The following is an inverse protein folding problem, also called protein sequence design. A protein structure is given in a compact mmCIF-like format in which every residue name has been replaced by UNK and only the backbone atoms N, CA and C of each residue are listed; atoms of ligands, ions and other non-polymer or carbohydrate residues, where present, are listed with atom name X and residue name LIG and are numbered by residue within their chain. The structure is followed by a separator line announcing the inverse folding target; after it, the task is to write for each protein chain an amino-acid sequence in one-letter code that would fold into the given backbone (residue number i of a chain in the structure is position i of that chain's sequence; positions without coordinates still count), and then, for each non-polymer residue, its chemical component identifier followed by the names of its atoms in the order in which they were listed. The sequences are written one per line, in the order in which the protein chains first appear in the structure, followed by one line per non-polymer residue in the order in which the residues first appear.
data_IF_765750698862
#
_entry.id   IF_765750698862
#
_cell.length_a   1.000
_cell.length_b   1.000
_cell.length_c   1.000
_cell.angle_alpha   90.00
_cell.angle_beta   90.00
_cell.angle_gamma   90.00
#
_symmetry.space_group_name_H-M   'P 1'
#
loop_
_entity.id
_entity.type
_entity.pdbx_description
1 polymer ?
#
# COMPACT_ATOMS: atom_id res chain seq x y z
N UNK A 1 20.49 -8.65 26.11
CA UNK A 1 19.55 -8.53 27.10
C UNK A 1 20.17 -7.97 28.30
N UNK A 2 21.38 -7.10 28.42
CA UNK A 2 21.48 -6.31 29.32
C UNK A 2 20.91 -4.81 29.21
N UNK A 3 20.64 -4.52 28.10
CA UNK A 3 19.92 -3.35 27.90
C UNK A 3 18.45 -3.47 28.31
N UNK A 4 17.90 -4.55 28.18
CA UNK A 4 17.00 -4.64 28.51
C UNK A 4 16.99 -4.62 30.47
N UNK A 5 17.50 -5.29 31.17
CA UNK A 5 17.85 -5.25 32.08
C UNK A 5 18.01 -3.79 32.53
N UNK A 6 18.82 -2.97 31.99
CA UNK A 6 18.63 -1.72 32.80
C UNK A 6 17.79 -0.71 32.34
N UNK A 7 16.53 -1.46 30.90
CA UNK A 7 15.58 -0.29 31.69
C UNK A 7 14.66 -1.11 32.22
N UNK A 8 14.41 -2.15 33.00
CA UNK A 8 13.77 -2.95 34.01
C UNK A 8 14.40 -1.74 35.14
N UNK A 9 15.61 -1.62 35.60
CA UNK A 9 16.12 -1.25 36.45
C UNK A 9 15.88 0.31 36.83
N UNK A 10 15.44 0.56 35.39
CA UNK A 10 14.93 2.15 35.80
C UNK A 10 13.54 2.58 35.88
N UNK A 11 13.08 1.38 36.64
CA UNK A 11 12.10 1.96 37.22
C UNK A 11 10.55 1.20 35.75
N UNK A 12 11.11 0.16 35.13
CA UNK A 12 10.23 0.09 34.22
C UNK A 12 9.27 -1.23 34.06
N UNK A 13 8.28 -1.75 33.78
CA UNK A 13 8.02 -3.04 33.41
C UNK A 13 8.17 -3.49 32.20
N UNK A 14 9.13 -4.68 32.35
CA UNK A 14 9.79 -5.25 30.96
C UNK A 14 8.66 -7.00 31.13
N UNK A 15 7.95 -6.93 29.76
CA UNK A 15 7.16 -8.36 29.87
C UNK A 15 8.02 -8.49 28.07
N UNK A 16 8.60 -10.16 28.32
CA UNK A 16 8.81 -10.93 27.42
C UNK A 16 7.98 -11.90 27.02
N UNK A 17 8.54 -12.89 25.64
CA UNK A 17 8.11 -13.74 25.31
C UNK A 17 10.08 -14.37 24.62
N UNK A 18 10.27 -15.73 25.26
CA UNK A 18 11.86 -16.36 24.81
C UNK A 18 11.51 -17.73 24.60
N UNK A 19 12.36 -18.15 23.43
CA UNK A 19 12.47 -19.47 23.30
C UNK A 19 13.79 -19.68 23.24
N UNK A 20 13.46 -20.87 24.46
CA UNK A 20 15.09 -21.61 25.04
C UNK A 20 15.58 -20.81 25.28
N UNK A 21 15.66 -20.09 26.07
CA UNK A 21 17.15 -19.17 26.84
C UNK A 21 18.40 -19.79 27.06
N UNK A 22 18.95 -19.41 26.84
CA UNK A 22 20.50 -20.05 27.96
C UNK A 22 20.74 -19.62 29.28
N UNK A 23 21.23 -20.47 30.39
CA UNK A 23 20.79 -20.29 31.83
C UNK A 23 21.06 -19.06 31.81
N UNK A 24 22.34 -18.25 31.55
CA UNK A 24 22.91 -17.21 31.87
C UNK A 24 22.03 -16.26 31.34
N UNK A 25 20.92 -16.37 30.40
CA UNK A 25 19.92 -15.45 30.38
C UNK A 25 18.94 -15.54 30.74
N UNK A 26 18.35 -16.90 31.07
CA UNK A 26 17.52 -17.36 32.19
C UNK A 26 17.36 -16.51 33.68
N UNK A 27 18.53 -16.69 33.67
CA UNK A 27 18.95 -16.14 35.40
C UNK A 27 19.11 -14.78 35.43
N UNK A 28 18.71 -13.63 34.37
CA UNK A 28 18.35 -12.68 34.25
C UNK A 28 17.15 -11.96 34.42
N UNK A 29 16.34 -12.76 34.51
CA UNK A 29 15.17 -12.45 34.54
C UNK A 29 14.57 -12.52 36.08
N UNK A 30 13.89 -11.88 36.54
CA UNK A 30 13.35 -11.31 38.35
C UNK A 30 12.08 -11.86 38.43
N UNK A 31 11.44 -12.50 37.75
CA UNK A 31 10.25 -13.35 37.22
C UNK A 31 10.62 -14.25 35.95
N UNK A 32 9.33 -15.21 36.32
CA UNK A 32 8.82 -16.54 34.97
C UNK A 32 7.81 -16.16 35.12
N UNK A 33 7.10 -16.11 33.48
CA UNK A 33 5.70 -16.93 33.80
C UNK A 33 5.48 -17.68 32.96
N UNK A 34 5.36 -19.07 32.74
CA UNK A 34 5.47 -20.53 32.22
C UNK A 34 3.66 -21.04 32.05
N UNK A 35 3.78 -21.11 30.56
CA UNK A 35 2.19 -21.11 30.33
C UNK A 35 2.46 -22.69 29.33
N UNK A 36 1.92 -23.32 29.64
CA UNK A 36 1.61 -24.97 29.15
C UNK A 36 0.10 -24.80 27.84
N UNK A 37 0.49 -25.76 27.26
CA UNK A 37 -1.01 -25.82 25.62
C UNK A 37 -1.81 -25.57 26.07
N UNK A 38 -2.79 -24.83 25.78
CA UNK A 38 -3.75 -23.90 25.84
C UNK A 38 -3.88 -22.92 26.44
N UNK A 39 -2.55 -22.30 27.01
CA UNK A 39 -2.57 -20.64 27.21
C UNK A 39 -3.35 -20.73 28.80
N UNK A 40 -2.79 -21.97 29.60
CA UNK A 40 -2.74 -22.13 31.06
C UNK A 40 -1.60 -21.67 31.67
N UNK A 41 -1.92 -21.13 33.08
CA UNK A 41 -0.75 -21.18 34.08
C UNK A 41 0.35 -21.99 34.19
N UNK A 42 1.15 -22.51 34.76
CA UNK A 42 2.05 -23.32 35.18
C UNK A 42 2.56 -23.17 36.54
N UNK A 43 3.31 -21.79 36.02
CA UNK A 43 4.03 -20.95 37.19
C UNK A 43 4.28 -19.49 36.90
N UNK A 44 4.03 -18.85 37.96
CA UNK A 44 4.10 -17.44 37.97
C UNK A 44 4.94 -16.79 39.52
N UNK A 45 6.18 -16.99 39.49
CA UNK A 45 7.21 -16.13 40.79
C UNK A 45 8.32 -15.99 40.00
N UNK A 46 9.62 -15.60 40.91
CA UNK A 46 10.41 -15.32 41.18
C UNK A 46 11.31 -16.67 40.81
N UNK A 47 12.73 -16.73 39.88
CA UNK A 47 13.49 -17.73 39.42
C UNK A 47 14.08 -17.62 40.91
N UNK A 48 14.70 -16.92 41.62
CA UNK A 48 15.62 -17.08 42.60
C UNK A 48 16.83 -17.83 41.90
N UNK A 49 18.18 -17.15 42.95
CA UNK A 49 19.47 -17.44 42.75
C UNK A 49 19.75 -19.25 42.57
N UNK A 50 20.19 -18.87 41.19
CA UNK A 50 20.42 -20.17 40.19
C UNK A 50 19.00 -20.71 40.45
N UNK A 51 18.00 -20.29 40.00
CA UNK A 51 16.60 -20.63 39.29
C UNK A 51 15.97 -21.84 40.97
N UNK A 52 16.50 -21.66 42.05
CA UNK A 52 16.10 -22.46 42.84
C UNK A 52 14.23 -22.39 43.26
N UNK A 53 13.71 -21.04 43.59
CA UNK A 53 12.58 -20.97 44.01
C UNK A 53 11.35 -21.90 42.32
N UNK A 54 12.05 -22.02 41.13
CA UNK A 54 11.64 -22.64 40.43
C UNK A 54 11.78 -24.17 40.22
N UNK A 55 12.79 -24.51 40.68
CA UNK A 55 13.10 -25.68 41.27
C UNK A 55 12.87 -26.56 42.29
N UNK A 56 12.68 -25.66 42.88
CA UNK A 56 11.38 -26.27 44.15
C UNK A 56 10.13 -26.31 43.90
N UNK A 57 9.42 -25.38 43.25
CA UNK A 57 8.25 -25.48 43.22
C UNK A 57 8.13 -27.10 42.26
N UNK A 58 8.91 -27.22 41.36
CA UNK A 58 8.57 -28.63 39.98
C UNK A 58 9.51 -29.67 40.69
N UNK A 59 10.00 -29.31 42.01
CA UNK A 59 10.18 -30.76 42.89
C UNK A 59 9.15 -31.17 44.35
N UNK A 60 8.02 -30.69 44.16
CA UNK A 60 7.31 -30.56 44.89
C UNK A 60 6.26 -32.03 44.40
N UNK A 61 6.52 -32.21 42.80
CA UNK A 61 5.60 -33.04 41.99
C UNK A 61 6.75 -34.22 42.08
N UNK A 62 5.51 -35.38 42.37
CA UNK A 62 6.26 -37.40 42.17
C UNK A 62 6.09 -37.08 40.77
N UNK A 63 7.24 -38.13 40.53
CA UNK A 63 7.63 -38.49 39.06
C UNK A 63 8.56 -37.33 38.22
N UNK A 64 8.71 -36.19 38.43
CA UNK A 64 9.97 -35.53 37.80
C UNK A 64 10.66 -35.82 38.82
N UNK A 65 11.84 -36.05 37.43
CA UNK A 65 13.23 -36.30 37.81
C UNK A 65 13.91 -34.99 38.52
N UNK A 66 14.80 -34.36 39.38
CA UNK A 66 16.02 -33.55 39.71
C UNK A 66 16.48 -33.03 38.26
N UNK A 67 16.92 -31.95 38.56
CA UNK A 67 18.13 -31.10 37.03
C UNK A 67 19.12 -32.00 37.45
N UNK A 68 19.91 -32.15 35.91
CA UNK A 68 20.71 -33.16 35.88
C UNK A 68 21.83 -31.95 36.02
N UNK A 69 23.26 -32.33 36.92
CA UNK A 69 24.38 -31.77 36.81
C UNK A 69 24.00 -30.71 35.67
N UNK A 70 24.82 -29.42 35.17
CA UNK A 70 24.86 -29.10 33.63
C UNK A 70 23.60 -29.04 32.89
N UNK A 71 22.55 -29.36 33.13
CA UNK A 71 20.72 -29.12 32.68
C UNK A 71 20.91 -27.46 33.00
N UNK A 72 20.26 -27.08 31.74
CA UNK A 72 19.64 -25.74 31.49
C UNK A 72 17.92 -25.74 32.13
N UNK A 73 18.02 -25.06 33.17
CA UNK A 73 17.13 -24.77 33.71
C UNK A 73 15.63 -24.54 33.05
N UNK A 74 15.65 -23.21 32.25
CA UNK A 74 14.53 -23.10 31.21
C UNK A 74 14.51 -24.70 30.53
N UNK A 75 15.44 -25.59 29.83
CA UNK A 75 15.01 -27.02 29.05
C UNK A 75 14.36 -27.64 30.44
N UNK A 76 14.90 -28.09 31.11
CA UNK A 76 14.38 -28.51 32.31
C UNK A 76 12.81 -28.21 32.81
N UNK A 77 12.14 -26.72 33.05
CA UNK A 77 10.84 -26.79 33.21
C UNK A 77 10.12 -27.29 31.65
N UNK A 78 10.73 -26.98 30.66
CA UNK A 78 9.76 -27.02 29.32
C UNK A 78 9.44 -28.50 29.21
N UNK A 79 10.83 -29.32 29.27
CA UNK A 79 10.41 -30.67 29.37
C UNK A 79 9.40 -31.24 30.43
N UNK A 80 9.55 -30.76 31.57
CA UNK A 80 8.87 -30.84 32.86
C UNK A 80 7.29 -31.33 32.06
N UNK A 81 7.08 -30.29 31.78
CA UNK A 81 5.17 -29.53 31.46
C UNK A 81 5.39 -30.37 29.86
N UNK A 82 5.94 -31.04 29.31
CA UNK A 82 6.05 -31.91 28.14
C UNK A 82 6.61 -31.02 26.62
N UNK A 83 6.90 -29.92 26.98
CA UNK A 83 6.92 -28.99 25.81
C UNK A 83 8.48 -28.84 25.55
N UNK A 84 9.10 -29.98 25.61
CA UNK A 84 11.01 -30.04 25.82
C UNK A 84 10.55 -31.17 24.06
N UNK A 85 11.96 -31.80 24.01
CA UNK A 85 12.29 -33.17 23.22
C UNK A 85 11.67 -34.63 23.27
N UNK A 86 11.37 -34.80 24.77
CA UNK A 86 10.90 -35.42 25.01
C UNK A 86 9.38 -35.12 25.88
N UNK A 87 8.48 -36.33 25.65
CA UNK A 87 6.82 -36.07 25.69
C UNK A 87 6.88 -36.12 27.18
N UNK A 88 5.52 -35.58 27.78
CA UNK A 88 4.91 -35.38 28.90
C UNK A 88 5.69 -36.42 30.08
N UNK A 89 6.27 -36.44 30.92
CA UNK A 89 7.40 -37.18 31.89
C UNK A 89 6.37 -37.51 32.84
N UNK A 90 5.48 -36.99 33.18
CA UNK A 90 4.28 -37.05 34.10
C UNK A 90 2.75 -36.78 34.02
N UNK A 91 1.97 -37.86 34.24
CA UNK A 91 0.64 -37.44 34.05
C UNK A 91 -0.27 -36.49 35.12
N UNK A 92 0.24 -35.22 35.49
CA UNK A 92 -0.09 -34.08 36.08
C UNK A 92 -0.59 -33.11 35.32
N UNK A 93 -1.91 -32.26 35.59
CA UNK A 93 -2.41 -31.43 35.35
C UNK A 93 -1.72 -30.16 36.27
N UNK A 94 -0.51 -29.67 35.46
CA UNK A 94 0.18 -28.90 36.23
C UNK A 94 -0.84 -27.05 36.73
N UNK A 95 -1.74 -27.09 35.36
CA UNK A 95 -2.32 -26.02 35.89
C UNK A 95 -3.48 -25.90 37.25
N UNK A 96 -4.42 -26.86 37.01
CA UNK A 96 -4.72 -27.06 38.49
C UNK A 96 -3.81 -27.10 39.54
N UNK A 97 -2.59 -28.13 39.44
CA UNK A 97 -2.00 -28.25 40.71
C UNK A 97 -1.46 -26.65 40.88
N UNK A 98 -0.99 -25.39 40.36
CA UNK A 98 -1.33 -24.35 40.43
C UNK A 98 -1.86 -23.26 41.19
N UNK A 99 -2.88 -23.33 40.54
CA UNK A 99 -4.16 -22.82 41.12
C UNK A 99 -4.52 -23.07 42.43
N UNK A 100 -4.45 -24.70 42.93
CA UNK A 100 -4.61 -24.89 44.36
C UNK A 100 -3.30 -24.48 44.96
N UNK A 101 -1.97 -24.31 44.38
CA UNK A 101 -0.78 -24.25 45.37
C UNK A 101 -0.67 -22.82 46.16
N UNK A 102 -0.25 -22.70 47.08
CA UNK A 102 -0.01 -21.40 48.13
C UNK A 102 0.54 -20.37 47.51
N UNK A 103 1.37 -20.79 46.07
CA UNK A 103 1.91 -19.59 45.08
C UNK A 103 1.04 -19.22 43.83
N UNK A 104 0.26 -20.08 44.07
CA UNK A 104 -1.39 -19.64 42.89
C UNK A 104 -2.06 -18.69 43.59
N UNK A 105 -2.47 -19.13 45.19
CA UNK A 105 -3.31 -18.24 45.97
C UNK A 105 -2.86 -16.94 46.60
N UNK A 106 -1.39 -17.05 46.48
CA UNK A 106 -0.61 -15.62 46.72
C UNK A 106 -0.88 -14.17 45.49
N UNK A 107 -0.53 -15.21 44.47
CA UNK A 107 -0.32 -14.30 43.42
C UNK A 107 -1.80 -13.63 43.14
N UNK A 108 -3.00 -14.69 43.56
CA UNK A 108 -4.49 -14.04 43.29
C UNK A 108 -4.88 -13.42 44.01
N UNK A 109 -4.54 -13.47 45.14
CA UNK A 109 -4.59 -11.89 46.45
C UNK A 109 -3.73 -11.02 45.98
N UNK A 110 -3.11 -11.01 45.34
CA UNK A 110 -2.04 -9.69 44.72
C UNK A 110 -2.69 -8.94 43.84
N UNK A 111 -3.09 -10.14 42.98
CA UNK A 111 -4.39 -9.45 41.97
C UNK A 111 -5.61 -8.41 42.18
N UNK A 112 -5.88 -9.22 43.42
CA UNK A 112 -7.59 -9.13 44.17
C UNK A 112 -6.93 -7.32 44.78
N UNK A 113 -5.79 -7.48 45.46
CA UNK A 113 -5.48 -6.31 46.10
C UNK A 113 -4.63 -5.21 45.20
N UNK A 114 -4.37 -5.43 43.73
CA UNK A 114 -3.98 -4.96 43.25
C UNK A 114 -5.13 -4.02 41.79
N UNK A 115 -6.66 -4.66 41.99
CA UNK A 115 -7.91 -4.39 41.57
C UNK A 115 -8.37 -4.06 42.09
N UNK A 116 -8.56 -3.43 43.40
CA UNK A 116 -9.10 -3.50 44.43
C UNK A 116 -8.97 -1.65 44.37
N UNK A 117 -10.29 -0.71 44.55
CA UNK A 117 -10.41 1.22 44.26
C UNK A 117 -9.29 1.57 45.15
N UNK A 118 -8.34 1.91 44.74
CA UNK A 118 -7.55 2.24 46.21
C UNK A 118 -7.05 3.68 46.05
N UNK A 119 -7.44 4.57 46.51
CA UNK A 119 -7.27 6.13 46.12
C UNK A 119 -7.70 6.43 44.22
N UNK A 120 -7.33 7.89 44.32
CA UNK A 120 -6.97 8.12 43.05
C UNK A 120 -5.73 8.14 43.23
N UNK A 121 -4.74 7.02 42.40
CA UNK A 121 -3.82 6.71 41.99
C UNK A 121 -3.49 7.82 40.92
N UNK A 122 -3.08 8.90 40.66
CA UNK A 122 -2.65 9.37 39.25
C UNK A 122 -2.10 7.89 38.85
N UNK A 123 -2.73 6.89 37.99
CA UNK A 123 -3.23 6.91 36.62
C UNK A 123 -3.08 8.46 35.86
N UNK A 124 -1.92 8.41 35.64
CA UNK A 124 -1.42 9.57 34.86
C UNK A 124 -2.33 8.82 33.61
N UNK A 125 -3.53 9.46 33.22
CA UNK A 125 -4.23 9.10 32.22
C UNK A 125 -3.03 8.64 30.94
N UNK A 126 -2.41 7.31 30.79
CA UNK A 126 -1.41 7.54 29.58
C UNK A 126 -2.37 7.69 28.36
N UNK A 127 -1.97 8.98 28.05
CA UNK A 127 -2.87 10.34 27.10
C UNK A 127 -3.07 9.17 26.31
N UNK A 128 -3.85 8.49 25.48
CA UNK A 128 -4.33 7.74 24.62
C UNK A 128 -4.33 8.65 23.36
N UNK A 129 -4.14 10.35 22.99
CA UNK A 129 -3.63 10.58 22.47
C UNK A 129 -2.32 10.66 21.62
N UNK A 130 -2.44 10.67 20.12
CA UNK A 130 -1.34 10.57 19.52
C UNK A 130 -0.25 11.21 19.92
N UNK A 131 0.76 11.23 20.19
CA UNK A 131 1.62 11.91 20.79
C UNK A 131 2.24 13.16 20.32
N UNK A 132 1.78 13.01 18.73
CA UNK A 132 1.98 14.36 18.15
C UNK A 132 0.84 15.01 17.34
N UNK A 133 1.22 15.80 17.21
CA UNK A 133 -0.75 16.47 16.29
C UNK A 133 -0.47 16.00 14.96
N UNK A 134 -1.74 15.84 14.54
CA UNK A 134 -2.34 15.39 13.25
C UNK A 134 -1.21 16.16 11.85
N UNK A 135 -1.21 17.49 11.94
CA UNK A 135 -0.09 18.18 10.98
C UNK A 135 1.17 17.89 10.85
N UNK A 136 1.30 17.48 12.58
CA UNK A 136 3.08 17.13 12.64
C UNK A 136 3.76 16.03 12.04
N UNK A 137 2.40 14.97 12.07
CA UNK A 137 2.42 13.63 11.66
C UNK A 137 2.40 13.79 9.95
N UNK A 138 1.36 14.70 9.41
CA UNK A 138 1.13 14.69 7.81
C UNK A 138 2.89 14.92 7.52
N UNK A 139 3.50 16.43 8.62
CA UNK A 139 4.83 16.72 7.49
C UNK A 139 6.31 15.94 7.69
N UNK A 140 5.66 14.86 9.43
CA UNK A 140 7.03 13.96 9.57
C UNK A 140 6.60 13.16 8.02
N UNK A 141 5.71 12.30 8.09
CA UNK A 141 5.19 11.19 7.29
C UNK A 141 5.72 11.32 5.37
N UNK A 142 5.40 12.87 5.02
CA UNK A 142 5.45 13.83 3.91
C UNK A 142 7.41 14.05 3.27
N UNK A 143 7.86 14.42 4.45
CA UNK A 143 9.71 14.61 4.59
C UNK A 143 10.02 13.04 4.70
N UNK A 144 9.40 11.95 5.63
CA UNK A 144 9.71 10.17 5.07
C UNK A 144 9.93 10.31 3.75
N UNK A 145 8.57 10.13 3.48
CA UNK A 145 8.11 9.53 2.31
C UNK A 145 8.94 9.95 1.10
N UNK A 146 9.26 11.57 0.86
CA UNK A 146 10.08 12.47 0.35
C UNK A 146 11.44 11.44 -0.18
N UNK A 147 11.78 11.58 0.93
CA UNK A 147 13.18 10.88 1.34
C UNK A 147 13.45 9.23 0.97
N UNK A 148 12.17 8.56 1.22
CA UNK A 148 12.06 7.19 0.55
C UNK A 148 12.38 7.06 -0.86
N UNK A 149 11.46 7.98 -1.52
CA UNK A 149 11.12 8.52 -3.26
C UNK A 149 12.18 8.95 -3.31
N UNK A 150 13.20 9.88 -2.68
CA UNK A 150 14.71 10.25 -3.01
C UNK A 150 16.07 9.31 -3.07
N UNK A 151 15.68 8.49 -2.07
CA UNK A 151 16.89 7.69 -1.42
C UNK A 151 16.58 6.16 -2.56
N UNK A 152 15.92 6.02 -3.11
CA UNK A 152 14.90 4.71 -3.92
C UNK A 152 15.53 5.02 -5.05
N UNK A 153 17.17 4.62 -5.61
CA UNK A 153 17.15 5.26 -7.42
C UNK A 153 16.44 4.43 -8.04
N UNK A 154 16.63 2.76 -7.57
CA UNK A 154 16.39 1.86 -8.67
C UNK A 154 14.90 1.98 -9.08
N UNK A 155 13.89 2.80 -8.15
CA UNK A 155 12.17 2.85 -8.22
C UNK A 155 12.29 4.17 -9.40
N UNK A 156 12.77 5.32 -9.03
CA UNK A 156 12.85 6.67 -9.78
C UNK A 156 13.29 6.65 -10.93
N UNK A 157 14.43 6.05 -10.95
CA UNK A 157 15.62 5.87 -12.41
C UNK A 157 14.67 4.91 -13.13
N UNK A 158 14.08 3.40 -12.51
CA UNK A 158 13.61 3.13 -13.81
C UNK A 158 12.46 3.32 -14.04
N UNK A 159 11.76 4.44 -13.38
CA UNK A 159 10.19 5.60 -14.41
C UNK A 159 11.16 6.29 -14.92
N UNK A 160 11.76 7.31 -14.68
CA UNK A 160 12.61 8.16 -15.45
C UNK A 160 13.29 7.78 -17.12
N UNK A 161 13.64 6.49 -17.01
CA UNK A 161 13.88 5.64 -18.44
C UNK A 161 12.78 5.38 -18.68
N UNK A 162 12.00 4.84 -18.64
CA UNK A 162 10.83 4.17 -19.19
C UNK A 162 10.05 5.58 -20.03
N UNK A 163 10.20 6.51 -19.29
CA UNK A 163 9.43 7.80 -19.43
C UNK A 163 10.54 8.40 -20.68
N UNK A 164 11.63 8.54 -20.54
CA UNK A 164 12.69 9.19 -21.69
C UNK A 164 12.73 8.16 -23.23
N UNK A 165 12.99 6.22 -23.07
CA UNK A 165 12.74 5.80 -23.76
C UNK A 165 11.75 5.32 -24.56
N UNK A 166 10.64 5.46 -23.63
CA UNK A 166 9.11 5.51 -24.31
C UNK A 166 8.92 6.55 -25.31
N UNK A 167 8.94 8.00 -24.60
CA UNK A 167 9.09 9.17 -25.32
C UNK A 167 9.80 9.37 -26.86
N UNK A 168 11.33 8.83 -26.83
CA UNK A 168 11.95 8.88 -27.82
C UNK A 168 11.09 7.67 -29.05
N UNK A 169 10.83 6.61 -28.28
CA UNK A 169 10.55 5.78 -29.55
C UNK A 169 8.95 6.52 -30.09
N UNK A 170 8.30 7.05 -29.54
CA UNK A 170 6.85 7.77 -29.90
C UNK A 170 7.12 9.05 -30.98
N UNK A 171 8.25 9.62 -30.68
CA UNK A 171 8.89 10.59 -31.50
C UNK A 171 9.37 9.89 -32.36
N UNK A 172 10.46 9.01 -32.46
CA UNK A 172 11.02 8.59 -33.79
C UNK A 172 9.87 8.20 -34.55
N UNK A 173 9.00 7.83 -34.58
CA UNK A 173 7.66 6.57 -34.98
C UNK A 173 7.50 7.58 -36.29
N UNK A 174 6.83 9.41 -35.12
CA UNK A 174 6.18 10.02 -36.17
C UNK A 174 6.67 11.72 -35.95
N UNK A 175 7.96 11.46 -36.34
CA UNK A 175 8.40 12.99 -35.96
C UNK A 175 8.30 13.63 -37.58
N UNK A 176 7.85 14.63 -37.86
CA UNK A 176 7.65 15.66 -38.64
C UNK A 176 6.66 14.66 -40.14
N UNK A 177 6.01 13.87 -39.21
CA UNK A 177 4.66 13.14 -39.59
C UNK A 177 3.09 14.54 -40.61
N UNK A 178 2.99 14.79 -41.67
CA UNK A 178 2.37 15.32 -41.99
C UNK A 178 0.91 14.84 -42.21
N UNK A 179 0.11 15.49 -41.94
CA UNK A 179 -1.56 15.43 -41.91
C UNK A 179 -2.42 15.49 -43.48
N UNK A 180 -2.54 14.46 -44.19
CA UNK A 180 -3.07 15.11 -45.01
C UNK A 180 -4.06 14.21 -45.73
N UNK A 181 -4.15 13.16 -45.45
CA UNK A 181 -5.21 11.94 -45.58
C UNK A 181 -5.84 11.83 -44.21
N UNK A 182 -7.85 11.15 -43.78
CA UNK A 182 -8.06 11.00 -42.51
C UNK A 182 -7.02 9.92 -41.88
N UNK A 183 -6.50 8.75 -42.72
CA UNK A 183 -5.89 7.74 -42.57
C UNK A 183 -4.42 8.69 -41.20
N UNK A 184 -4.14 9.94 -41.55
CA UNK A 184 -3.43 10.03 -40.71
C UNK A 184 -2.75 11.12 -39.71
N UNK A 185 -4.87 11.17 -39.59
CA UNK A 185 -5.31 11.92 -38.78
C UNK A 185 -5.73 10.51 -37.50
N UNK A 186 -6.23 9.65 -37.67
CA UNK A 186 -6.48 8.19 -37.33
C UNK A 186 -5.36 7.72 -36.72
N UNK A 187 -4.34 7.63 -37.81
CA UNK A 187 -2.62 7.64 -37.08
C UNK A 187 -2.15 8.08 -35.91
N UNK A 188 -2.50 9.30 -35.66
CA UNK A 188 -2.37 10.40 -34.71
C UNK A 188 -3.14 9.99 -33.35
N UNK A 189 -4.45 9.44 -33.70
CA UNK A 189 -5.15 9.33 -32.18
C UNK A 189 -4.75 8.00 -31.96
N UNK A 190 -4.27 7.28 -32.71
CA UNK A 190 -3.47 5.68 -31.91
C UNK A 190 -2.78 6.38 -31.56
N UNK A 191 -1.69 6.75 -32.01
CA UNK A 191 -0.28 7.41 -31.30
C UNK A 191 -0.76 8.28 -30.07
N UNK A 192 -1.12 9.13 -29.80
CA UNK A 192 -1.86 10.03 -28.64
C UNK A 192 -2.60 8.39 -27.51
N UNK A 193 -3.53 7.72 -27.88
CA UNK A 193 -3.93 6.81 -27.12
C UNK A 193 -2.88 5.99 -26.73
N UNK A 194 -2.15 5.18 -27.50
CA UNK A 194 -1.41 4.34 -27.22
C UNK A 194 -0.27 4.69 -25.87
N UNK A 195 0.20 6.21 -26.79
CA UNK A 195 0.84 6.71 -25.47
C UNK A 195 0.94 7.28 -24.62
N UNK A 196 -1.04 7.70 -24.01
CA UNK A 196 -1.15 8.11 -23.03
C UNK A 196 -1.94 6.23 -21.88
N UNK A 197 -1.94 5.50 -22.84
CA UNK A 197 -2.22 4.12 -22.08
C UNK A 197 -0.50 3.75 -21.64
N UNK A 198 -0.37 3.47 -22.49
CA UNK A 198 0.98 2.94 -21.98
C UNK A 198 2.00 3.07 -20.65
N UNK A 199 1.95 4.38 -21.11
CA UNK A 199 2.81 5.37 -19.73
C UNK A 199 2.01 5.50 -18.75
N UNK A 200 0.21 5.24 -18.47
CA UNK A 200 -0.33 5.51 -17.58
C UNK A 200 0.10 4.37 -16.83
N UNK A 201 -0.34 3.19 -17.89
CA UNK A 201 -0.73 1.50 -17.11
C UNK A 201 1.06 1.44 -16.93
N UNK A 202 1.73 1.42 -17.19
CA UNK A 202 3.42 1.53 -16.42
C UNK A 202 3.49 2.08 -15.21
N UNK A 203 2.87 3.18 -14.99
CA UNK A 203 3.22 3.94 -13.61
C UNK A 203 2.44 3.07 -12.33
N UNK A 204 1.43 2.70 -12.61
CA UNK A 204 0.65 1.36 -11.79
C UNK A 204 1.36 0.06 -11.55
N UNK A 205 2.03 -0.46 -12.87
CA UNK A 205 3.36 -1.70 -12.57
C UNK A 205 4.06 -1.50 -12.21
N UNK A 206 4.80 -0.33 -12.14
CA UNK A 206 6.09 0.18 -11.34
C UNK A 206 6.09 0.17 -9.60
N UNK A 207 4.59 0.51 -9.38
CA UNK A 207 4.28 1.12 -8.40
C UNK A 207 3.95 0.09 -7.01
N UNK A 208 3.62 -1.14 -7.80
CA UNK A 208 3.36 -2.33 -6.99
C UNK A 208 4.21 -3.08 -6.48
N UNK A 209 5.56 -3.15 -6.88
CA UNK A 209 6.38 -3.82 -5.78
C UNK A 209 6.58 -2.91 -5.30
N UNK A 210 7.00 -1.79 -5.70
CA UNK A 210 7.78 -0.40 -5.07
C UNK A 210 6.82 -0.58 -3.21
N UNK A 211 5.70 -0.82 -3.65
CA UNK A 211 4.25 -0.19 -2.23
C UNK A 211 5.01 -1.95 -1.50
N UNK A 212 5.16 -3.21 -2.23
CA UNK A 212 4.64 -3.89 -1.31
C UNK A 212 6.23 -4.67 -0.16
N UNK A 213 7.31 -3.52 -0.87
CA UNK A 213 8.24 -3.42 0.08
C UNK A 213 7.77 -2.97 1.61
N UNK A 214 7.36 -1.94 1.50
CA UNK A 214 6.87 -1.16 2.83
C UNK A 214 5.82 -1.65 3.26
N UNK A 215 4.61 -2.40 3.23
CA UNK A 215 3.40 -2.74 3.54
C UNK A 215 3.51 -3.26 4.81
N UNK A 216 4.57 -4.33 5.20
CA UNK A 216 4.80 -4.60 6.35
C UNK A 216 5.15 -4.08 7.23
N UNK A 217 6.50 -2.91 7.08
CA UNK A 217 6.33 -2.03 8.23
C UNK A 217 5.43 -0.77 8.39
N UNK A 218 4.36 -0.61 7.24
CA UNK A 218 3.22 0.14 7.86
C UNK A 218 2.21 -0.23 8.37
N UNK A 219 2.31 -1.70 8.60
CA UNK A 219 1.34 -2.38 9.31
C UNK A 219 1.81 -2.82 10.99
N UNK A 220 3.07 -3.22 11.17
CA UNK A 220 3.94 -2.52 12.37
C UNK A 220 3.55 -1.39 13.36
N UNK A 221 4.01 -0.26 12.19
CA UNK A 221 3.97 1.04 12.92
C UNK A 221 2.56 1.42 13.11
N UNK A 222 1.49 0.96 12.29
CA UNK A 222 0.17 1.31 12.48
C UNK A 222 -0.70 -0.01 13.92
N UNK A 223 0.13 -0.96 13.79
CA UNK A 223 0.01 -1.51 15.70
C UNK A 223 0.37 -1.09 16.49
N UNK A 224 1.81 -0.53 16.50
CA UNK A 224 2.14 0.34 17.54
C UNK A 224 1.46 1.33 17.90
N UNK A 225 0.77 2.19 17.36
CA UNK A 225 -0.08 3.52 17.33
C UNK A 225 0.84 4.42 17.15
N UNK A 226 1.53 4.47 15.85
CA UNK A 226 2.68 5.28 15.82
C UNK A 226 1.98 6.94 15.46
N UNK A 227 1.29 6.65 14.62
CA UNK A 227 0.33 7.60 14.13
C UNK A 227 -0.78 7.04 13.12
N UNK A 228 -1.33 8.36 12.37
CA UNK A 228 -3.10 8.01 12.35
C UNK A 228 -3.02 7.60 10.65
N UNK A 229 -3.94 6.43 10.11
CA UNK A 229 -3.76 5.94 8.71
C UNK A 229 -3.74 7.26 7.84
N UNK A 230 -4.64 8.32 7.75
CA UNK A 230 -5.16 9.47 7.11
C UNK A 230 -3.61 10.28 6.84
N UNK A 231 -2.72 9.91 7.95
CA UNK A 231 -1.98 11.10 7.89
C UNK A 231 -0.73 10.71 6.72
N UNK A 232 -0.83 9.28 7.01
CA UNK A 232 0.17 8.02 6.17
C UNK A 232 -0.38 8.35 4.57
N UNK A 233 -1.77 8.13 4.29
CA UNK A 233 -2.29 8.75 3.23
C UNK A 233 -2.60 9.92 2.23
N UNK A 234 -2.33 10.80 3.02
CA UNK A 234 -2.16 11.70 2.77
C UNK A 234 -0.79 12.37 2.12
N UNK A 235 0.43 11.49 2.98
CA UNK A 235 1.63 11.85 2.89
C UNK A 235 2.25 10.80 1.14
N UNK A 236 1.28 9.29 1.51
CA UNK A 236 1.19 9.04 0.07
C UNK A 236 1.12 9.80 -1.18
N UNK A 237 0.02 10.21 -1.41
CA UNK A 237 -0.97 11.10 -1.65
C UNK A 237 -0.40 12.09 -2.77
N UNK A 238 0.51 13.05 -1.69
CA UNK A 238 1.14 14.25 -2.06
C UNK A 238 2.67 14.45 -3.45
N UNK A 239 3.12 13.38 -1.99
CA UNK A 239 4.67 13.18 -2.88
C UNK A 239 4.27 12.06 -4.03
N UNK A 240 3.49 11.05 -4.27
CA UNK A 240 3.58 10.68 -5.57
C UNK A 240 3.07 11.55 -6.52
N UNK A 241 2.25 12.34 -6.05
CA UNK A 241 1.65 13.46 -7.37
C UNK A 241 2.25 14.63 -7.54
N UNK A 242 3.55 14.87 -6.89
CA UNK A 242 4.72 15.85 -7.31
C UNK A 242 5.62 15.03 -8.58
N UNK A 243 6.03 13.76 -8.02
CA UNK A 243 7.01 12.98 -9.04
C UNK A 243 6.17 12.46 -10.48
N UNK A 244 4.73 12.16 -10.50
CA UNK A 244 4.07 11.84 -11.42
C UNK A 244 3.74 12.73 -12.64
N UNK A 245 3.80 14.35 -11.51
CA UNK A 245 3.32 15.19 -12.67
C UNK A 245 4.89 15.78 -13.35
N UNK A 246 6.11 15.66 -12.49
CA UNK A 246 7.59 16.02 -13.16
C UNK A 246 7.69 14.70 -14.32
N UNK A 247 7.40 13.65 -14.00
CA UNK A 247 7.65 12.61 -14.70
C UNK A 247 7.27 12.70 -15.91
N UNK A 248 5.45 13.19 -15.96
CA UNK A 248 4.51 13.43 -17.08
C UNK A 248 5.08 14.74 -17.87
N UNK A 249 5.64 15.37 -16.95
CA UNK A 249 6.26 17.03 -17.88
C UNK A 249 7.33 16.10 -19.18
N UNK A 250 8.83 15.29 -18.26
CA UNK A 250 9.58 14.99 -18.94
C UNK A 250 8.52 14.47 -20.19
N UNK A 251 8.25 13.48 -20.32
CA UNK A 251 7.44 12.43 -21.18
C UNK A 251 6.66 13.38 -22.37
N UNK A 252 5.57 14.31 -21.83
CA UNK A 252 4.53 15.23 -22.61
C UNK A 252 6.19 15.64 -23.80
N UNK A 253 6.56 16.57 -23.10
CA UNK A 253 7.65 17.55 -23.68
C UNK A 253 8.53 16.66 -24.79
N UNK A 254 8.60 15.37 -24.30
CA UNK A 254 9.66 14.65 -25.14
C UNK A 254 9.25 14.28 -26.52
N UNK A 255 8.11 14.13 -26.57
CA UNK A 255 7.37 13.88 -27.47
C UNK A 255 6.22 15.03 -28.57
N UNK A 256 5.79 15.79 -27.61
CA UNK A 256 4.65 16.52 -28.28
C UNK A 256 5.13 17.60 -29.57
N UNK A 257 6.19 18.50 -29.31
CA UNK A 257 6.88 19.03 -30.10
C UNK A 257 7.10 18.31 -31.55
N UNK A 258 8.14 17.20 -31.42
CA UNK A 258 8.28 16.58 -32.53
C UNK A 258 7.25 16.07 -33.04
N UNK A 259 6.23 15.32 -32.75
CA UNK A 259 5.11 14.96 -33.40
C UNK A 259 4.41 16.18 -34.48
N UNK A 260 4.55 17.10 -33.66
CA UNK A 260 4.04 18.53 -34.36
C UNK A 260 2.51 18.10 -33.85
N UNK A 261 2.03 18.28 -32.37
CA UNK A 261 0.59 18.45 -31.85
C UNK A 261 0.24 20.19 -32.11
N UNK A 262 -0.73 19.63 -31.49
CA UNK A 262 -1.70 21.43 -31.26
C UNK A 262 -0.73 22.28 -30.77
N UNK A 263 -0.48 23.40 -31.10
CA UNK A 263 0.16 24.18 -31.24
C UNK A 263 -0.54 25.55 -30.00
N UNK A 264 -1.97 25.31 -30.00
CA UNK A 264 -2.49 25.92 -28.90
C UNK A 264 -2.31 25.81 -27.48
N UNK A 265 -2.15 26.86 -26.65
CA UNK A 265 -1.76 26.98 -25.15
C UNK A 265 -2.68 26.23 -24.61
N UNK A 266 -4.00 26.13 -24.81
CA UNK A 266 -5.16 25.65 -24.91
C UNK A 266 -5.19 23.93 -24.24
N UNK A 267 -4.58 23.59 -25.79
CA UNK A 267 -4.63 21.94 -25.95
C UNK A 267 -3.31 21.64 -25.47
N UNK A 268 -2.08 22.45 -25.13
CA UNK A 268 -1.36 21.92 -24.29
C UNK A 268 -1.31 21.89 -22.91
N UNK A 269 -1.63 22.68 -22.24
CA UNK A 269 -2.41 22.51 -21.09
C UNK A 269 -3.42 21.69 -20.59
N UNK A 270 -4.15 21.65 -21.28
CA UNK A 270 -5.35 20.32 -20.85
C UNK A 270 -4.76 18.71 -21.04
N UNK A 271 -3.89 18.67 -22.20
CA UNK A 271 -3.24 17.79 -22.55
C UNK A 271 -2.07 17.58 -21.19
N UNK A 272 -0.86 17.85 -20.85
CA UNK A 272 -0.22 18.22 -19.32
C UNK A 272 -0.99 17.68 -18.52
N UNK A 273 -1.98 18.52 -18.18
CA UNK A 273 -2.68 18.25 -16.54
C UNK A 273 -3.26 16.95 -16.71
N UNK A 274 -4.25 16.29 -17.76
CA UNK A 274 -4.91 15.19 -17.42
C UNK A 274 -3.98 14.53 -18.07
N UNK A 275 -2.63 13.94 -18.60
CA UNK A 275 -1.25 13.01 -18.45
C UNK A 275 -1.47 13.49 -17.23
N UNK A 276 -0.50 14.19 -16.35
CA UNK A 276 -0.33 13.96 -15.29
C UNK A 276 -1.22 13.73 -13.80
N UNK A 277 -2.11 14.02 -14.12
CA UNK A 277 -3.49 13.23 -13.48
C UNK A 277 -3.59 11.48 -13.62
N UNK A 278 -3.59 11.39 -14.91
CA UNK A 278 -3.82 9.93 -14.96
C UNK A 278 -2.49 9.20 -14.80
N UNK A 279 -1.38 9.76 -15.17
CA UNK A 279 -0.66 8.81 -14.46
C UNK A 279 -0.27 8.91 -12.79
N UNK A 280 -0.91 9.69 -11.92
CA UNK A 280 -0.87 10.08 -10.66
C UNK A 280 -1.46 9.02 -10.34
N UNK A 281 -3.06 8.83 -10.96
CA UNK A 281 -4.39 7.97 -10.34
C UNK A 281 -3.92 6.40 -10.68
N UNK A 282 -2.93 6.22 -12.05
CA UNK A 282 -2.74 4.48 -12.08
C UNK A 282 -1.44 4.47 -11.16
N UNK A 283 -0.95 4.85 -10.65
CA UNK A 283 0.03 4.56 -9.51
C UNK A 283 -1.10 4.47 -8.45
N UNK A 284 -1.79 5.46 -7.87
CA UNK A 284 -2.72 5.42 -6.96
C UNK A 284 -3.82 4.05 -7.22
N UNK A 285 -3.94 3.36 -8.38
CA UNK A 285 -4.61 1.76 -7.98
C UNK A 285 -3.83 0.71 -7.94
N UNK A 286 -2.16 1.51 -8.02
CA UNK A 286 -1.44 0.04 -7.37
C UNK A 286 -1.33 0.07 -6.06
N UNK A 287 -1.35 1.50 -5.44
CA UNK A 287 -1.12 1.71 -4.16
C UNK A 287 -2.25 0.49 -3.10
N UNK A 288 -3.74 1.46 -3.80
CA UNK A 288 -5.27 0.29 -3.61
C UNK A 288 -4.46 -1.09 -3.53
N UNK A 289 -4.61 -1.63 -4.78
CA UNK A 289 -4.32 -3.05 -4.90
C UNK A 289 -3.11 -4.05 -4.21
N UNK A 290 -2.06 -3.16 -3.73
CA UNK A 290 -1.02 -3.41 -2.81
C UNK A 290 -1.65 -4.09 -1.11
N UNK A 291 -2.87 -3.14 -1.19
CA UNK A 291 -3.19 -2.47 0.54
C UNK A 291 -4.33 -3.36 0.35
N UNK A 292 -5.12 -3.85 -0.35
CA UNK A 292 -6.83 -3.96 -0.43
C UNK A 292 -6.34 -5.99 -0.27
N UNK A 293 -5.37 -6.62 -1.29
CA UNK A 293 -5.04 -7.83 -1.93
C UNK A 293 -3.96 -8.75 -0.54
N UNK A 294 -4.01 -9.58 -0.26
CA UNK A 294 -3.33 -10.50 0.63
C UNK A 294 -1.67 -10.43 0.02
N UNK A 295 -1.87 -10.79 -0.91
CA UNK A 295 -0.34 -11.35 -2.05
C UNK A 295 0.14 -10.64 -2.85
N UNK A 296 1.12 -10.16 -3.18
CA UNK A 296 1.72 -9.42 -4.36
C UNK A 296 1.31 -9.73 -5.79
N UNK A 297 1.59 -11.14 -5.62
CA UNK A 297 1.17 -12.00 -7.07
C UNK A 297 0.01 -11.70 -7.17
N UNK A 298 -1.24 -11.75 -6.39
CA UNK A 298 -2.62 -11.77 -6.77
C UNK A 298 -2.96 -10.30 -7.38
N UNK A 299 -1.76 -8.96 -6.47
CA UNK A 299 -2.02 -7.43 -6.80
C UNK A 299 -1.50 -7.57 -8.29
N UNK A 300 0.02 -7.64 -8.55
CA UNK A 300 -0.12 -7.84 -10.36
C UNK A 300 -0.68 -8.56 -11.07
N UNK A 301 -1.82 -9.87 -10.80
CA UNK A 301 -2.64 -10.49 -11.84
C UNK A 301 -3.69 -9.57 -11.51
N UNK A 302 -4.36 -8.87 -11.01
CA UNK A 302 -5.75 -8.53 -10.82
C UNK A 302 -5.25 -6.80 -11.72
N UNK A 303 -4.25 -6.79 -11.35
CA UNK A 303 -3.59 -5.20 -12.07
C UNK A 303 -4.07 -4.98 -13.57
N UNK A 304 -3.38 -6.48 -14.45
CA UNK A 304 -3.52 -6.73 -15.79
C UNK A 304 -4.70 -6.61 -15.81
N UNK A 305 -5.35 -7.76 -15.64
CA UNK A 305 -7.03 -7.51 -15.38
C UNK A 305 -7.61 -6.60 -15.71
N UNK A 306 -7.44 -5.75 -14.57
CA UNK A 306 -8.06 -4.86 -14.77
C UNK A 306 -7.78 -3.43 -15.52
N UNK A 307 -6.83 -3.32 -15.91
CA UNK A 307 -6.05 -2.56 -17.07
C UNK A 307 -6.95 -3.23 -18.42
N UNK A 308 -6.40 -4.16 -18.36
CA UNK A 308 -7.12 -4.28 -20.03
C UNK A 308 -8.97 -4.46 -19.84
N UNK A 309 -9.71 -4.40 -19.23
CA UNK A 309 -11.01 -3.56 -18.92
C UNK A 309 -11.52 -2.34 -19.21
N UNK A 310 -10.41 -1.89 -18.37
CA UNK A 310 -10.78 -0.17 -18.01
C UNK A 310 -10.29 0.41 -19.76
N UNK A 311 -9.75 -0.20 -20.43
CA UNK A 311 -8.75 0.19 -21.83
C UNK A 311 -9.74 -0.72 -23.03
N UNK A 312 -10.49 -1.75 -23.09
CA UNK A 312 -11.86 -1.47 -24.15
C UNK A 312 -12.41 -1.17 -23.42
N UNK A 313 -12.75 -0.72 -23.00
CA UNK A 313 -14.17 0.49 -22.35
C UNK A 313 -13.86 2.08 -22.41
N UNK A 314 -12.85 2.19 -22.30
CA UNK A 314 -12.16 3.73 -22.85
C UNK A 314 -12.79 4.51 -23.93
N UNK A 315 -14.02 4.21 -24.79
CA UNK A 315 -14.65 4.88 -25.69
C UNK A 315 -13.39 4.61 -26.89
N UNK A 316 -12.37 4.59 -27.17
CA UNK A 316 -11.27 4.72 -28.14
C UNK A 316 -11.71 3.23 -29.01
N UNK A 317 -11.82 2.14 -28.24
CA UNK A 317 -11.74 0.87 -28.88
C UNK A 317 -13.18 0.41 -29.37
N UNK A 318 -14.51 0.61 -28.52
CA UNK A 318 -16.14 0.31 -28.49
C UNK A 318 -16.48 1.50 -28.37
N UNK A 319 -17.14 2.54 -29.39
CA UNK A 319 -17.94 3.61 -29.26
C UNK A 319 -18.78 3.34 -27.86
N UNK A 320 -19.00 4.14 -26.93
CA UNK A 320 -20.21 4.59 -26.30
C UNK A 320 -21.49 4.37 -26.45
N UNK A 321 -21.86 5.27 -27.80
CA UNK A 321 -23.01 4.80 -28.22
C UNK A 321 -23.34 3.35 -28.97
N UNK A 322 -22.88 2.46 -28.84
CA UNK A 322 -22.85 1.41 -29.59
C UNK A 322 -23.23 0.35 -28.35
N UNK A 323 -22.55 0.84 -27.08
CA UNK A 323 -22.67 -0.01 -25.97
C UNK A 323 -24.03 -0.77 -25.47
N UNK A 324 -23.73 -1.78 -24.95
CA UNK A 324 -25.24 -2.47 -24.29
C UNK A 324 -25.20 -1.61 -23.23
N UNK A 325 -26.88 -1.81 -22.92
CA UNK A 325 -27.32 -0.94 -21.45
C UNK A 325 -26.28 -1.66 -20.46
N UNK A 326 -26.14 -2.72 -20.06
CA UNK A 326 -25.67 -3.64 -18.86
C UNK A 326 -24.47 -3.01 -18.84
N UNK A 327 -23.66 -2.57 -20.29
CA UNK A 327 -21.74 -2.55 -19.95
C UNK A 327 -21.66 -0.79 -19.70
N UNK A 328 -22.64 0.24 -20.07
CA UNK A 328 -22.63 1.67 -19.79
C UNK A 328 -21.97 2.12 -18.49
N UNK A 329 -21.72 1.18 -17.65
CA UNK A 329 -21.38 1.85 -15.94
C UNK A 329 -19.83 1.63 -15.61
N UNK A 330 -19.57 0.58 -17.35
CA UNK A 330 -17.83 0.41 -16.99
C UNK A 330 -16.67 1.43 -17.97
N UNK A 331 -18.05 2.07 -18.91
CA UNK A 331 -17.55 2.93 -19.82
C UNK A 331 -17.33 4.12 -19.06
N UNK A 332 -18.71 4.52 -17.89
CA UNK A 332 -18.70 5.66 -17.09
C UNK A 332 -17.48 5.41 -15.89
N UNK A 333 -17.24 4.37 -15.37
CA UNK A 333 -16.12 4.12 -14.60
C UNK A 333 -14.82 4.20 -14.74
N UNK A 334 -14.40 4.17 -16.57
CA UNK A 334 -13.07 3.86 -17.15
C UNK A 334 -12.68 5.25 -16.81
N UNK A 335 -11.50 5.87 -15.94
CA UNK A 335 -10.95 6.60 -16.51
C UNK A 335 -10.19 7.07 -17.42
N UNK A 336 -9.67 5.87 -18.57
CA UNK A 336 -9.38 6.47 -19.72
C UNK A 336 -10.07 6.96 -20.25
N UNK A 337 -11.64 6.52 -20.52
CA UNK A 337 -12.25 7.43 -21.30
C UNK A 337 -12.63 9.06 -21.06
N UNK A 338 -12.29 9.27 -19.60
CA UNK A 338 -12.47 10.75 -19.58
C UNK A 338 -11.11 11.59 -19.27
N UNK A 339 -10.18 10.38 -19.42
CA UNK A 339 -8.46 10.68 -20.13
C UNK A 339 -8.30 11.01 -21.66
N UNK A 340 -8.98 10.16 -22.25
CA UNK A 340 -9.45 10.07 -23.40
C UNK A 340 -9.73 11.28 -24.24
N UNK A 341 -10.95 11.45 -24.06
CA UNK A 341 -12.10 12.65 -24.06
C UNK A 341 -11.40 13.75 -24.30
N UNK A 342 -10.87 13.87 -22.94
CA UNK A 342 -10.24 15.69 -23.23
C UNK A 342 -9.22 15.80 -23.43
N UNK A 343 -7.94 14.42 -23.80
CA UNK A 343 -6.81 15.16 -24.83
C UNK A 343 -6.99 15.10 -26.20
N UNK A 344 -7.62 13.89 -26.40
CA UNK A 344 -8.05 13.95 -27.54
C UNK A 344 -9.22 14.99 -28.32
N UNK A 345 -10.28 15.64 -28.06
CA UNK A 345 -10.98 16.61 -28.50
C UNK A 345 -9.82 17.87 -28.70
N UNK A 346 -9.22 18.26 -27.10
CA UNK A 346 -8.52 19.67 -27.27
C UNK A 346 -7.69 19.80 -27.81
N UNK A 347 -6.86 18.63 -28.52
CA UNK A 347 -5.98 18.29 -29.60
C UNK A 347 -6.49 18.77 -30.68
N UNK A 348 -7.37 18.61 -31.27
CA UNK A 348 -8.66 18.33 -32.59
C UNK A 348 -9.08 19.57 -32.71
N UNK A 349 -9.32 20.23 -31.60
CA UNK A 349 -10.25 21.12 -31.94
C UNK A 349 -9.90 22.52 -32.70
N UNK A 350 -10.73 22.70 -33.28
CA UNK A 350 -9.80 24.29 -34.46
C UNK A 350 -9.10 23.83 -35.48
N UNK A 351 -9.24 22.91 -35.37
CA UNK A 351 -8.40 22.12 -36.84
C UNK A 351 -8.88 22.23 -37.89
N UNK A 352 -8.93 23.17 -38.56
CA UNK A 352 -10.10 23.48 -39.74
C UNK A 352 -8.93 22.95 -41.55
N UNK A 353 -7.62 21.78 -41.43
CA UNK A 353 -7.23 21.40 -42.14
C UNK A 353 -7.97 20.44 -42.93
N UNK A 354 -7.89 21.00 -44.01
CA UNK A 354 -8.94 20.01 -44.92
C UNK A 354 -8.26 18.55 -45.68
N UNK A 355 -8.75 16.95 -44.80
CA UNK A 355 -8.20 16.16 -45.34
C UNK A 355 -8.76 15.17 -45.84
N UNK A 356 -8.07 14.43 -46.76
CA UNK A 356 -8.54 13.49 -47.96
C UNK A 356 -9.07 12.43 -47.26
N UNK A 357 -10.49 12.21 -47.71
CA UNK A 357 -10.86 10.90 -47.48
C UNK A 357 -10.98 9.97 -48.73
N UNK A 358 -9.93 8.81 -48.91
CA UNK A 358 -9.65 8.01 -49.64
C UNK A 358 -11.06 6.98 -49.66
N UNK A 359 -11.47 6.90 -48.88
CA UNK A 359 -12.53 6.04 -49.47
C UNK A 359 -14.02 5.95 -49.53
N UNK A 360 -14.12 7.15 -49.61
CA UNK A 360 -15.23 8.48 -50.18
C UNK A 360 -14.97 8.62 -51.94
N UNK A 361 -15.94 8.44 -52.95
CA UNK A 361 -16.06 8.38 -54.45
C UNK A 361 -17.67 9.05 -54.50
N UNK A 362 -17.43 10.51 -54.76
CA UNK A 362 -16.02 11.10 -55.39
C UNK A 362 -15.40 11.65 -53.76
N UNK A 363 -13.61 11.78 -54.07
CA UNK A 363 -13.17 11.83 -52.83
C UNK A 363 -12.78 13.28 -52.00
N UNK A 364 -13.96 12.95 -50.92
CA UNK A 364 -14.46 14.31 -49.79
C UNK A 364 -13.31 14.89 -49.42
N UNK A 365 -13.51 16.14 -49.14
CA UNK A 365 -12.63 16.76 -48.03
C UNK A 365 -13.40 17.42 -47.46
N UNK A 366 -12.79 17.03 -45.92
CA UNK A 366 -13.42 17.29 -44.48
C UNK A 366 -12.35 17.68 -43.81
N UNK A 367 -12.82 18.58 -42.88
CA UNK A 367 -12.52 19.08 -41.53
C UNK A 367 -11.62 18.41 -40.66
N UNK A 368 -10.30 18.03 -40.12
CA UNK A 368 -10.01 17.17 -39.43
C UNK A 368 -10.85 17.41 -37.62
N UNK A 369 -11.51 18.11 -37.13
CA UNK A 369 -12.44 18.51 -36.39
C UNK A 369 -13.54 17.74 -36.70
N UNK A 370 -14.08 17.63 -37.67
CA UNK A 370 -15.48 17.03 -38.32
C UNK A 370 -14.98 15.67 -38.40
N UNK A 371 -14.42 15.42 -38.95
CA UNK A 371 -13.50 13.94 -39.17
C UNK A 371 -13.56 13.50 -37.50
N UNK A 372 -13.38 13.81 -36.59
CA UNK A 372 -12.46 13.40 -35.62
C UNK A 372 -14.01 13.21 -34.43
N UNK A 373 -14.87 14.27 -34.76
CA UNK A 373 -16.69 13.89 -33.78
C UNK A 373 -17.16 12.84 -34.50
N UNK A 374 -16.99 12.98 -36.00
CA UNK A 374 -17.86 11.70 -36.78
C UNK A 374 -17.21 10.43 -36.39
N UNK A 375 -15.96 10.37 -36.31
CA UNK A 375 -15.29 9.18 -36.20
C UNK A 375 -15.86 8.74 -34.33
N UNK A 376 -16.37 9.37 -33.94
CA UNK A 376 -16.50 8.92 -32.32
C UNK A 376 -18.20 9.13 -32.32
N UNK A 377 -19.25 9.41 -33.01
CA UNK A 377 -20.34 9.38 -33.63
C UNK A 377 -20.36 10.30 -32.46
N UNK A 378 -20.04 11.46 -32.54
CA UNK A 378 -20.39 12.38 -31.31
C UNK A 378 -20.36 12.03 -29.78
N UNK A 379 -19.99 10.77 -29.67
CA UNK A 379 -20.02 10.42 -27.63
C UNK A 379 -18.64 11.31 -27.59
N UNK A 380 -17.70 11.78 -28.24
CA UNK A 380 -16.71 12.51 -27.54
C UNK A 380 -16.89 13.94 -27.76
N UNK A 381 -16.90 15.11 -26.90
CA UNK A 381 -16.79 16.07 -27.17
C UNK A 381 -16.07 17.66 -26.43
N UNK A 382 -15.38 18.22 -27.26
CA UNK A 382 -14.94 19.26 -26.63
C UNK A 382 -15.58 19.96 -25.27
N UNK A 383 -16.29 20.29 -25.57
CA UNK A 383 -17.63 21.12 -24.51
C UNK A 383 -17.32 20.21 -23.10
N UNK A 384 -17.40 18.58 -23.21
CA UNK A 384 -16.96 17.77 -21.94
C UNK A 384 -15.90 17.88 -21.19
N UNK A 385 -14.89 18.68 -21.56
CA UNK A 385 -13.06 18.40 -20.94
C UNK A 385 -13.34 19.31 -19.62
N UNK A 386 -14.20 19.90 -18.99
CA UNK A 386 -14.12 20.32 -17.69
C UNK A 386 -14.87 19.42 -17.22
N UNK A 387 -16.27 18.59 -17.68
CA UNK A 387 -16.76 17.66 -17.08
C UNK A 387 -15.78 16.20 -16.50
N UNK A 388 -15.12 15.82 -17.56
CA UNK A 388 -14.20 14.57 -17.73
C UNK A 388 -13.06 15.25 -16.78
N UNK A 389 -12.41 16.18 -16.92
CA UNK A 389 -11.56 16.18 -15.40
C UNK A 389 -12.15 16.10 -14.03
N UNK A 390 -13.39 16.78 -13.97
CA UNK A 390 -14.33 16.87 -12.69
C UNK A 390 -14.54 15.39 -12.17
N UNK A 391 -14.73 14.30 -13.05
CA UNK A 391 -14.77 12.93 -13.19
C UNK A 391 -13.65 12.43 -12.69
N UNK A 392 -12.31 12.59 -13.62
CA UNK A 392 -10.77 12.25 -12.88
C UNK A 392 -10.64 12.60 -11.54
N UNK A 393 -11.34 13.67 -11.07
CA UNK A 393 -11.19 14.15 -9.79
C UNK A 393 -11.77 13.19 -8.69
N UNK A 394 -12.97 13.17 -9.12
CA UNK A 394 -13.86 12.04 -7.96
C UNK A 394 -13.35 10.77 -8.28
N UNK A 395 -13.28 10.51 -9.31
CA UNK A 395 -12.61 8.99 -9.54
C UNK A 395 -11.15 8.82 -8.18
N UNK A 396 -10.62 9.93 -8.68
CA UNK A 396 -9.15 9.58 -8.01
C UNK A 396 -9.52 10.09 -6.03
N UNK A 397 -10.41 11.14 -6.17
CA UNK A 397 -11.09 10.54 -4.18
C UNK A 397 -11.46 9.47 -4.18
N UNK A 398 -12.27 8.78 -4.50
CA UNK A 398 -13.06 7.38 -4.59
C UNK A 398 -11.83 6.48 -4.25
N UNK A 399 -10.77 6.86 -5.03
CA UNK A 399 -9.76 5.69 -4.97
C UNK A 399 -8.53 5.60 -3.64
N UNK A 400 -8.46 7.12 -3.44
CA UNK A 400 -8.24 7.42 -1.96
C UNK A 400 -8.73 7.22 -0.76
N UNK A 401 -9.96 7.58 -0.84
CA UNK A 401 -10.90 7.36 0.05
C UNK A 401 -10.79 5.42 0.42
N UNK A 402 -10.86 4.31 -0.62
CA UNK A 402 -10.91 2.89 -0.69
C UNK A 402 -9.60 3.00 0.18
N UNK A 403 -8.30 3.52 -0.90
CA UNK A 403 -6.92 3.04 -0.31
C UNK A 403 -7.13 3.79 1.87
N UNK A 404 -7.66 4.36 1.96
CA UNK A 404 -7.77 5.13 3.31
C UNK A 404 -8.40 3.96 4.04
N UNK A 405 -9.75 3.61 3.70
CA UNK A 405 -10.22 2.17 4.05
C UNK A 405 -9.41 1.19 4.04
N UNK A 406 -8.62 0.72 3.32
CA UNK A 406 -7.76 -0.56 3.01
C UNK A 406 -5.95 -0.44 4.27
N UNK A 407 -5.82 1.32 4.80
CA UNK A 407 -4.95 1.03 5.09
C UNK A 407 -5.45 1.34 6.99
N UNK A 408 -6.58 1.38 6.78
CA UNK A 408 -7.19 1.71 8.30
C UNK A 408 -8.23 0.33 8.52
N UNK A 409 -8.43 -0.50 8.10
CA UNK A 409 -9.15 -1.70 8.01
C UNK A 409 -8.52 -2.77 7.96
N UNK A 410 -7.44 -3.09 6.82
CA UNK A 410 -7.05 -4.64 6.26
C UNK A 410 -5.90 -4.44 7.01
N UNK A 411 -5.51 -5.96 7.14
CA UNK A 411 -3.95 -6.43 7.83
C UNK A 411 -3.40 -7.41 7.52
N UNK A 412 -2.73 -7.92 6.45
CA UNK A 412 -2.23 -9.22 5.69
C UNK A 412 -1.41 -9.85 6.40
N UNK A 413 -0.80 -9.09 7.52
CA UNK A 413 0.43 -9.89 8.54
C UNK A 413 -0.63 -10.98 8.96
N UNK A 414 -0.26 -12.06 9.00
CA UNK A 414 -0.67 -13.28 9.72
C UNK A 414 -0.01 -13.60 10.86
N UNK A 415 -0.90 -14.13 12.03
CA UNK A 415 0.22 -13.37 13.41
C UNK A 415 0.13 -15.02 13.25
#
# INVERSE_FOLDING_TARGET
MECVKRIAQSGRTVVCTIHQPSTVLFELFDKLLLLQSGGQMVYYGPLGLESVEMLEYFGQFRGLPPLQRGENPATYMLNCIGAGTNGPSVDVDFADSYTTSPLGAINASLIAASCAPTRPHAMTTLRTHDAVSFLRQVQLLTGRQWTMYWRSPTYNASRLALVVVLSAVFASLYCNSRIESVMDVVARMVLIFTGVVFISVSMMSTSIPYMAKFRGVYYRERMSSMYAPSSYAIALFVVELVYATVLATIYFNGWYWLVGLSTSPSAYLWFWLVLSLSMAMWSYIGHLLVFALPTFQVAVLLSSGLAALLFVFSGYMINGNTLSRGWRWMYAASPLHYTFEAILMTQFHGDNRLVANPLSSPVHMQPVEDFVGAFFAHSFDYANRFYDAMHLGVILVVIQLALLLCLAKVCHLER
#
